data_IF_514544024188
#
_entry.id   IF_514544024188
#
_cell.length_a   1.000
_cell.length_b   1.000
_cell.length_c   1.000
_cell.angle_alpha   90.00
_cell.angle_beta   90.00
_cell.angle_gamma   90.00
#
_symmetry.space_group_name_H-M   'P 1'
#
loop_
_entity.id
_entity.type
_entity.pdbx_description
1 polymer ?
#
# COMPACT_ATOMS: atom_id res chain seq x y z
N UNK A 1 27.71 -7.97 -7.78
CA UNK A 1 26.73 -7.50 -6.30
C UNK A 1 25.63 -7.25 -6.73
N UNK A 2 24.72 -7.90 -6.50
CA UNK A 2 23.06 -7.49 -6.55
C UNK A 2 22.50 -5.92 -5.93
N UNK A 3 21.96 -5.15 -6.33
CA UNK A 3 21.17 -4.25 -5.35
C UNK A 3 19.97 -5.28 -4.55
N UNK A 4 20.40 -5.59 -3.70
CA UNK A 4 19.49 -5.91 -2.24
C UNK A 4 18.27 -4.62 -2.63
N UNK A 5 17.21 -4.97 -3.08
CA UNK A 5 16.05 -3.85 -2.96
C UNK A 5 15.18 -4.32 -1.57
N UNK A 6 15.23 -3.54 -0.80
CA UNK A 6 14.48 -3.53 0.67
C UNK A 6 13.11 -3.98 0.62
N UNK A 7 12.53 -3.51 -0.68
CA UNK A 7 11.21 -3.33 -0.52
C UNK A 7 10.68 -4.63 -1.64
N UNK A 8 9.47 -5.55 -1.84
CA UNK A 8 9.14 -6.02 -2.96
C UNK A 8 8.53 -4.83 -3.84
N UNK A 9 8.71 -5.43 -5.27
CA UNK A 9 7.82 -4.65 -6.14
C UNK A 9 6.32 -5.40 -6.49
N UNK A 10 5.54 -4.71 -6.27
CA UNK A 10 3.95 -5.39 -6.91
C UNK A 10 3.84 -4.59 -8.57
N UNK A 11 3.88 -5.57 -9.27
CA UNK A 11 3.64 -5.05 -10.31
C UNK A 11 2.44 -4.82 -10.87
N UNK A 12 1.84 -6.00 -10.25
CA UNK A 12 -0.28 -6.32 -10.13
C UNK A 12 -0.82 -5.14 -9.27
N UNK A 13 -0.30 -4.19 -8.82
CA UNK A 13 -0.88 -2.75 -8.15
C UNK A 13 -0.17 -1.75 -8.62
N UNK A 14 -0.98 -1.61 -9.18
CA UNK A 14 -0.96 -0.01 -10.26
C UNK A 14 -0.51 0.82 -9.02
N UNK A 15 -0.01 2.23 -9.43
CA UNK A 15 0.74 2.95 -8.34
C UNK A 15 0.16 4.63 -9.60
N UNK A 16 -0.09 5.73 -8.77
CA UNK A 16 -0.72 6.97 -9.09
C UNK A 16 -0.57 7.90 -8.19
N UNK A 17 -0.01 8.97 -9.01
CA UNK A 17 0.07 10.42 -7.85
C UNK A 17 -0.60 11.62 -8.44
N UNK A 18 -1.42 11.51 -7.43
CA UNK A 18 -2.10 12.93 -6.97
C UNK A 18 -2.25 14.09 -6.27
N UNK A 19 -1.68 15.31 -6.78
CA UNK A 19 -1.99 16.27 -5.36
C UNK A 19 -0.58 16.24 -4.51
N UNK A 20 0.52 15.09 -4.90
CA UNK A 20 1.81 14.90 -3.65
C UNK A 20 0.89 13.56 -3.43
N UNK A 21 -0.04 12.83 -3.28
CA UNK A 21 -0.95 11.61 -2.25
C UNK A 21 -0.14 10.50 -3.76
N UNK A 22 0.10 9.59 -3.33
CA UNK A 22 0.68 8.24 -3.69
C UNK A 22 -0.21 7.38 -2.97
N UNK A 23 -0.71 6.86 -4.56
CA UNK A 23 -2.02 5.41 -4.17
C UNK A 23 -1.39 4.55 -4.86
N UNK A 24 -2.01 3.57 -4.63
CA UNK A 24 -1.63 1.69 -4.64
C UNK A 24 -2.76 1.17 -4.59
N UNK A 25 -3.51 0.64 -5.20
CA UNK A 25 -4.64 0.24 -5.54
C UNK A 25 -4.63 -1.91 -5.84
N UNK A 26 -5.08 -2.45 -5.05
CA UNK A 26 -5.16 -3.94 -5.41
C UNK A 26 -6.39 -4.30 -5.55
N UNK A 27 -6.51 -4.56 -7.16
CA UNK A 27 -7.79 -4.85 -7.68
C UNK A 27 -8.20 -6.23 -8.29
N UNK A 28 -9.04 -7.48 -8.49
CA UNK A 28 -9.17 -8.04 -9.75
C UNK A 28 -10.32 -7.72 -10.35
N UNK A 29 -10.28 -8.23 -11.29
CA UNK A 29 -11.09 -8.59 -12.82
C UNK A 29 -12.66 -8.34 -12.10
N UNK A 30 -12.57 -9.01 -10.83
CA UNK A 30 -14.50 -9.24 -10.44
C UNK A 30 -14.84 -8.06 -9.54
N UNK A 31 -14.05 -7.41 -9.35
CA UNK A 31 -14.18 -5.74 -8.16
C UNK A 31 -14.00 -4.41 -8.79
N UNK A 32 -13.91 -4.20 -10.17
CA UNK A 32 -13.45 -3.12 -10.89
C UNK A 32 -14.42 -2.16 -10.67
N UNK A 33 -15.64 -2.47 -10.52
CA UNK A 33 -17.13 -1.46 -10.30
C UNK A 33 -17.48 -1.38 -8.80
N UNK A 34 -16.65 -1.72 -7.77
CA UNK A 34 -16.96 -1.79 -6.82
C UNK A 34 -16.11 -0.54 -6.03
N UNK A 35 -16.55 0.53 -5.19
CA UNK A 35 -16.09 1.03 -4.18
C UNK A 35 -14.81 0.43 -3.66
N UNK A 36 -13.41 1.32 -2.89
CA UNK A 36 -12.62 0.76 -2.47
C UNK A 36 -12.25 0.81 -1.26
N UNK A 37 -11.62 -0.01 -0.28
CA UNK A 37 -11.40 0.31 0.79
C UNK A 37 -9.72 0.30 1.43
N UNK A 38 -9.96 2.23 1.86
CA UNK A 38 -8.66 2.60 1.63
C UNK A 38 -8.45 2.63 2.97
N UNK A 39 -6.70 1.98 2.94
CA UNK A 39 -5.91 2.35 4.27
C UNK A 39 -5.29 2.65 3.51
N UNK A 40 -4.00 4.25 4.56
CA UNK A 40 -2.76 4.50 4.43
C UNK A 40 -2.50 5.51 5.81
N UNK A 41 -1.93 6.81 5.69
CA UNK A 41 -1.71 7.72 6.54
C UNK A 41 -0.34 8.38 5.77
N UNK A 42 0.65 9.54 6.31
CA UNK A 42 1.84 10.20 5.97
C UNK A 42 2.99 9.67 6.14
N UNK A 43 3.62 9.95 4.92
CA UNK A 43 5.40 9.91 5.24
C UNK A 43 6.31 11.22 5.83
N UNK A 44 5.58 12.09 5.84
CA UNK A 44 6.43 13.71 5.53
C UNK A 44 6.19 13.38 7.83
N UNK A 45 6.71 14.42 8.13
CA UNK A 45 7.39 14.36 9.61
C UNK A 45 8.01 15.77 10.10
N UNK A 46 7.25 15.85 11.37
CA UNK A 46 8.09 17.38 12.22
C UNK A 46 9.24 16.95 12.59
N UNK A 47 9.90 18.20 13.43
CA UNK A 47 11.26 18.28 13.67
C UNK A 47 10.78 17.47 14.96
N UNK A 48 12.12 16.67 15.95
CA UNK A 48 11.64 15.64 16.72
C UNK A 48 10.31 14.88 16.96
N UNK A 49 9.87 14.39 15.59
CA UNK A 49 8.74 13.81 16.03
C UNK A 49 9.31 12.28 15.98
N UNK A 50 8.76 11.28 16.53
CA UNK A 50 8.27 10.14 16.83
C UNK A 50 8.68 9.27 15.94
N UNK A 51 9.36 7.61 15.49
CA UNK A 51 9.84 6.93 14.54
C UNK A 51 8.43 6.44 13.97
N UNK A 52 7.39 6.78 14.34
CA UNK A 52 5.88 5.55 14.05
C UNK A 52 4.94 6.61 13.78
N UNK A 53 5.01 8.00 13.78
CA UNK A 53 4.47 9.11 13.62
C UNK A 53 3.98 9.31 11.55
N UNK A 54 3.16 8.78 11.34
CA UNK A 54 2.73 8.34 10.42
C UNK A 54 3.21 7.22 9.15
N UNK A 55 4.49 7.16 9.08
CA UNK A 55 4.71 6.35 8.14
C UNK A 55 4.55 4.54 8.95
N UNK A 56 4.56 4.36 9.91
CA UNK A 56 4.15 3.15 10.67
C UNK A 56 2.52 2.91 9.77
N UNK A 57 1.60 3.53 9.92
CA UNK A 57 0.10 3.44 9.61
C UNK A 57 0.24 3.23 7.64
N UNK A 58 1.60 3.74 6.94
CA UNK A 58 1.61 3.75 5.36
C UNK A 58 2.55 1.65 5.39
N UNK A 59 3.10 1.69 6.03
CA UNK A 59 3.64 0.39 6.18
C UNK A 59 2.94 -0.77 6.36
N UNK A 60 2.03 -0.51 7.38
CA UNK A 60 1.05 -1.47 7.81
C UNK A 60 -0.01 -1.75 6.86
N UNK A 61 -0.15 -0.45 6.32
CA UNK A 61 -1.58 -0.76 4.97
C UNK A 61 -0.76 -1.96 4.11
N UNK A 62 0.33 -1.79 3.49
CA UNK A 62 1.45 -2.12 2.43
C UNK A 62 1.26 -3.87 3.12
N UNK A 63 1.76 -4.12 4.45
CA UNK A 63 1.84 -5.12 5.14
C UNK A 63 0.59 -6.25 5.19
N UNK A 64 -0.82 -5.38 5.09
CA UNK A 64 -2.17 -6.07 5.32
C UNK A 64 -1.96 -6.44 3.99
N UNK A 65 -1.88 -5.78 2.91
CA UNK A 65 -1.68 -6.49 1.31
C UNK A 65 -1.08 -7.65 1.07
N UNK A 66 0.65 -7.53 1.79
CA UNK A 66 1.24 -8.57 1.43
C UNK A 66 0.49 -9.89 2.00
N UNK A 67 0.42 -10.23 3.30
CA UNK A 67 -0.22 -10.81 3.97
C UNK A 67 -1.22 -12.13 3.47
N UNK A 68 -2.53 -10.45 3.01
CA UNK A 68 -3.41 -11.18 1.93
C UNK A 68 -2.90 -11.95 0.60
N UNK A 69 -2.10 -11.32 0.27
CA UNK A 69 -1.61 -12.11 -1.19
C UNK A 69 -0.99 -13.65 -0.87
N UNK A 70 -0.23 -13.32 0.43
CA UNK A 70 0.74 -14.47 1.23
C UNK A 70 -0.16 -15.70 1.40
N UNK A 71 -1.50 -15.42 1.97
CA UNK A 71 -2.67 -15.94 2.36
C UNK A 71 -3.52 -16.77 1.26
N UNK A 72 -3.10 -16.30 -0.31
CA UNK A 72 -3.92 -16.45 -1.08
C UNK A 72 -5.49 -16.07 -1.02
N UNK A 73 -5.78 -14.87 -0.57
CA UNK A 73 -6.48 -13.78 -0.31
C UNK A 73 -7.11 -13.09 -1.75
N UNK A 74 -8.36 -13.80 -2.28
CA UNK A 74 -9.06 -12.32 -2.91
C UNK A 74 -10.08 -11.62 -2.60
N UNK A 75 -9.53 -10.27 -2.85
CA UNK A 75 -10.54 -9.28 -2.38
C UNK A 75 -11.63 -8.80 -2.38
N UNK A 76 -12.97 -8.80 -2.12
CA UNK A 76 -14.37 -8.88 -2.77
C UNK A 76 -14.72 -7.33 -3.31
N UNK A 77 -14.06 -6.18 -2.85
CA UNK A 77 -13.72 -4.85 -2.93
C UNK A 77 -12.42 -4.38 -3.32
N UNK A 78 -12.28 -3.63 -3.97
CA UNK A 78 -10.10 -3.00 -4.26
C UNK A 78 -10.15 -2.36 -2.96
N UNK A 79 -8.53 -3.05 -2.79
CA UNK A 79 -7.93 -2.37 -1.41
C UNK A 79 -7.16 -1.51 -1.87
#
# INVERSE_FOLDING_TARGET
>A
MGSKTIWKEYKEIPTWIMLGNIFGIWSTSKNEDKEQVMVGSHIDTVIDAGIYDGCYGVISGIEVIETLIEEGFKPYRRL
#
